data_IF_703973857525
#
_entry.id   IF_703973857525
#
_cell.length_a   1.000
_cell.length_b   1.000
_cell.length_c   1.000
_cell.angle_alpha   90.00
_cell.angle_beta   90.00
_cell.angle_gamma   90.00
#
_symmetry.space_group_name_H-M   'P 1'
#
loop_
_entity.id
_entity.type
_entity.pdbx_description
1 polymer ?
#
# COMPACT_ATOMS: atom_id res chain seq x y z
N UNK A 1 45.86 25.60 -32.96
CA UNK A 1 45.23 24.32 -33.90
C UNK A 1 46.20 23.31 -33.39
N UNK A 2 45.90 22.52 -32.47
CA UNK A 2 44.56 21.66 -32.36
C UNK A 2 44.70 20.23 -32.72
N UNK A 3 44.34 19.26 -32.19
CA UNK A 3 44.10 18.27 -32.15
C UNK A 3 43.91 17.40 -30.33
N UNK A 4 43.20 17.01 -29.76
CA UNK A 4 42.91 16.55 -28.73
C UNK A 4 42.60 15.00 -28.85
N UNK A 5 43.73 14.64 -27.61
CA UNK A 5 44.45 12.92 -28.10
C UNK A 5 42.81 11.98 -26.80
N UNK A 6 42.11 11.78 -27.50
CA UNK A 6 40.71 11.08 -27.06
C UNK A 6 41.50 9.54 -26.85
N UNK A 7 41.45 9.80 -25.22
CA UNK A 7 41.25 8.62 -24.50
C UNK A 7 40.13 8.32 -24.43
N UNK A 8 40.10 6.79 -25.45
CA UNK A 8 39.35 5.68 -25.14
C UNK A 8 38.53 5.30 -24.29
N UNK A 9 38.23 5.51 -23.28
CA UNK A 9 37.74 4.51 -21.88
C UNK A 9 37.29 3.65 -22.46
N UNK A 10 37.59 2.15 -22.40
CA UNK A 10 36.70 1.12 -22.51
C UNK A 10 36.27 0.63 -20.89
N UNK A 11 34.89 1.22 -21.08
CA UNK A 11 34.23 0.84 -19.44
C UNK A 11 33.86 -0.49 -19.89
N UNK A 12 34.78 -1.72 -19.74
CA UNK A 12 33.83 -3.12 -19.54
C UNK A 12 33.15 -2.86 -18.46
N UNK A 13 32.02 -3.39 -18.51
CA UNK A 13 30.46 -3.74 -17.98
C UNK A 13 30.32 -4.92 -17.68
N UNK A 14 31.37 -5.50 -16.50
CA UNK A 14 31.17 -7.34 -16.40
C UNK A 14 29.80 -7.39 -16.20
N UNK A 15 29.30 -7.96 -17.36
CA UNK A 15 27.69 -8.90 -16.88
C UNK A 15 27.78 -9.86 -16.91
N UNK A 16 28.19 -9.90 -15.52
CA UNK A 16 27.88 -11.49 -14.96
C UNK A 16 26.97 -11.53 -13.33
N UNK A 17 25.70 -10.35 -13.36
CA UNK A 17 24.98 -10.42 -12.16
C UNK A 17 23.85 -9.44 -12.67
N UNK A 18 23.17 -10.01 -13.52
CA UNK A 18 21.73 -9.65 -13.73
C UNK A 18 21.27 -10.75 -13.24
N UNK A 19 20.97 -10.49 -12.15
CA UNK A 19 19.81 -11.25 -11.31
C UNK A 19 18.41 -11.13 -12.03
N UNK A 20 18.22 -11.46 -13.09
CA UNK A 20 17.06 -11.92 -13.47
C UNK A 20 15.74 -12.46 -12.55
N UNK A 21 15.17 -11.21 -11.70
CA UNK A 21 14.50 -11.69 -10.89
C UNK A 21 13.06 -12.13 -11.58
N UNK A 22 12.70 -13.41 -11.43
CA UNK A 22 11.38 -13.98 -12.31
C UNK A 22 10.23 -13.49 -11.83
N UNK A 23 9.36 -12.73 -12.04
CA UNK A 23 8.28 -12.30 -10.85
C UNK A 23 7.52 -13.97 -10.71
N UNK A 24 7.70 -14.72 -9.85
CA UNK A 24 6.95 -16.03 -9.29
C UNK A 24 5.78 -15.84 -9.82
N UNK A 25 5.16 -16.65 -10.67
CA UNK A 25 3.82 -16.61 -11.34
C UNK A 25 3.02 -16.97 -9.79
N UNK A 26 2.08 -16.27 -9.95
CA UNK A 26 1.02 -16.00 -9.06
C UNK A 26 0.28 -17.47 -8.54
N UNK A 27 0.35 -18.12 -7.90
CA UNK A 27 -0.07 -19.61 -7.69
C UNK A 27 -1.49 -19.80 -7.70
N UNK A 28 -2.72 -19.87 -8.24
CA UNK A 28 -4.50 -20.18 -8.12
C UNK A 28 -4.48 -21.16 -7.06
N UNK A 29 -5.46 -21.04 -6.10
CA UNK A 29 -6.30 -22.78 -5.24
C UNK A 29 -7.82 -22.19 -5.85
N UNK A 30 -8.70 -23.36 -5.97
CA UNK A 30 -9.58 -23.26 -5.58
C UNK A 30 -9.79 -24.12 -4.50
N UNK A 31 -10.43 -23.15 -3.50
CA UNK A 31 -10.77 -23.52 -2.14
C UNK A 31 -12.21 -23.46 -1.89
N UNK A 32 -12.89 -24.68 -0.91
CA UNK A 32 -14.05 -24.84 -0.27
C UNK A 32 -14.36 -24.00 0.89
N UNK A 33 -15.49 -23.80 0.87
CA UNK A 33 -16.00 -22.66 2.10
C UNK A 33 -16.83 -24.29 2.99
N UNK A 34 -16.36 -24.29 4.57
CA UNK A 34 -16.79 -24.97 5.03
C UNK A 34 -18.59 -25.08 5.77
N UNK A 35 -19.03 -26.03 6.17
CA UNK A 35 -20.69 -25.84 7.07
C UNK A 35 -20.14 -25.02 7.83
N UNK A 36 -19.45 -23.87 8.42
CA UNK A 36 -19.23 -22.87 9.61
C UNK A 36 -18.48 -21.77 8.37
N UNK A 37 -18.68 -21.89 7.04
CA UNK A 37 -18.23 -20.22 6.65
C UNK A 37 -17.08 -20.62 6.65
N UNK A 38 -16.03 -21.10 6.72
CA UNK A 38 -14.92 -20.97 7.01
C UNK A 38 -13.90 -21.33 5.36
N UNK A 39 -12.68 -20.35 4.97
CA UNK A 39 -11.94 -20.61 4.39
C UNK A 39 -10.10 -21.48 5.19
N UNK A 40 -10.61 -22.48 4.50
CA UNK A 40 -9.01 -23.17 5.17
C UNK A 40 -7.81 -22.20 3.69
N UNK A 41 -6.78 -21.27 4.33
CA UNK A 41 -5.49 -21.17 3.70
C UNK A 41 -4.64 -22.71 3.54
N UNK A 42 -4.17 -22.84 2.31
CA UNK A 42 -2.86 -24.12 2.37
C UNK A 42 -1.89 -23.58 3.08
N UNK A 43 -1.16 -24.80 3.77
CA UNK A 43 -0.24 -23.96 4.36
C UNK A 43 1.11 -23.61 3.79
N UNK A 44 1.48 -23.73 2.32
CA UNK A 44 2.17 -23.41 1.77
C UNK A 44 1.93 -22.06 1.35
N UNK A 45 0.92 -21.55 1.54
CA UNK A 45 0.53 -20.06 1.45
C UNK A 45 0.80 -19.63 2.89
N UNK A 46 0.47 -19.96 3.50
CA UNK A 46 0.59 -19.63 5.39
C UNK A 46 2.09 -19.31 5.32
N UNK A 47 2.72 -20.02 4.93
CA UNK A 47 4.04 -20.37 5.60
C UNK A 47 4.75 -19.08 4.40
N UNK A 48 4.41 -19.14 3.59
CA UNK A 48 4.80 -18.08 2.36
C UNK A 48 4.60 -16.40 3.64
N UNK A 49 3.36 -16.48 3.66
CA UNK A 49 2.74 -14.88 4.12
C UNK A 49 3.38 -14.77 5.54
N UNK A 50 3.92 -15.70 6.47
CA UNK A 50 4.54 -15.79 7.78
C UNK A 50 3.12 -15.71 8.30
N UNK A 51 2.02 -16.74 8.00
CA UNK A 51 0.68 -16.25 8.62
C UNK A 51 0.87 -17.42 9.95
N UNK A 52 0.86 -17.65 11.51
CA UNK A 52 1.41 -18.30 12.24
C UNK A 52 -0.05 -18.32 13.09
N UNK A 53 -0.28 -19.39 14.03
CA UNK A 53 -0.90 -19.20 15.04
C UNK A 53 -1.36 -18.00 15.60
N UNK A 54 -2.22 -17.28 16.24
CA UNK A 54 -2.73 -15.91 16.92
C UNK A 54 -1.64 -14.81 15.30
N UNK A 55 -2.09 -15.05 14.08
CA UNK A 55 -1.53 -14.32 13.41
C UNK A 55 -2.86 -13.27 13.20
N UNK A 56 -3.15 -11.68 13.23
CA UNK A 56 -4.14 -10.80 12.62
C UNK A 56 -3.75 -10.42 11.35
N UNK A 57 -5.35 -10.68 10.84
CA UNK A 57 -5.37 -9.75 9.25
C UNK A 57 -6.50 -8.72 9.38
N UNK A 58 -5.99 -7.71 8.19
CA UNK A 58 -7.29 -6.78 7.97
C UNK A 58 -7.47 -7.24 6.61
N UNK A 59 -9.10 -7.29 6.62
CA UNK A 59 -9.51 -7.91 5.34
C UNK A 59 -9.99 -6.43 5.11
N UNK A 60 -10.24 -6.32 3.57
CA UNK A 60 -11.53 -5.22 2.64
C UNK A 60 -12.12 -5.71 1.88
N UNK A 61 -13.25 -5.39 1.47
CA UNK A 61 -14.27 -5.98 0.64
C UNK A 61 -14.47 -4.81 -0.14
N UNK A 62 -13.69 -5.05 -1.18
CA UNK A 62 -14.31 -4.00 -2.57
C UNK A 62 -15.93 -4.54 -3.09
N UNK A 63 -16.55 -3.82 -3.06
CA UNK A 63 -18.44 -5.03 -3.77
C UNK A 63 -18.55 -4.13 -4.67
N UNK A 64 -17.73 -3.51 -5.84
CA UNK A 64 -17.77 -3.35 -6.74
C UNK A 64 -16.94 -4.39 -7.81
N UNK A 65 -15.83 -4.76 -7.32
CA UNK A 65 -15.45 -6.14 -7.76
C UNK A 65 -15.38 -7.24 -7.30
N UNK A 66 -16.64 -7.33 -6.43
CA UNK A 66 -16.31 -8.85 -5.32
C UNK A 66 -15.10 -9.29 -5.23
N UNK A 67 -13.90 -8.58 -4.38
CA UNK A 67 -12.97 -9.00 -4.51
C UNK A 67 -12.90 -8.56 -2.84
N UNK A 68 -12.37 -9.28 -1.89
CA UNK A 68 -12.09 -9.55 -0.39
C UNK A 68 -10.71 -9.67 -0.31
N UNK A 69 -9.97 -8.96 -0.11
CA UNK A 69 -8.55 -9.02 0.15
C UNK A 69 -7.83 -8.83 1.71
N UNK A 70 -7.12 -9.93 1.80
CA UNK A 70 -6.66 -10.25 3.16
C UNK A 70 -4.98 -10.03 3.49
N UNK A 71 -4.90 -8.90 4.57
CA UNK A 71 -3.27 -8.78 4.60
C UNK A 71 -2.86 -9.01 5.81
N UNK A 72 -2.01 -9.63 6.15
CA UNK A 72 -1.12 -9.95 7.76
C UNK A 72 -0.66 -8.59 8.25
N UNK A 73 -0.88 -8.35 9.19
CA UNK A 73 -0.76 -7.70 9.75
C UNK A 73 0.10 -7.71 11.52
N UNK A 74 0.42 -6.65 12.45
CA UNK A 74 0.93 -7.18 13.78
C UNK A 74 -0.07 -6.93 14.56
N UNK A 75 -0.42 -7.82 15.48
CA UNK A 75 -1.06 -8.38 16.46
C UNK A 75 -1.40 -7.02 17.55
N UNK A 76 -2.67 -6.76 17.87
CA UNK A 76 -3.07 -5.62 18.77
C UNK A 76 -2.56 -3.88 18.04
N UNK A 77 -2.86 -4.22 16.52
CA UNK A 77 -2.81 -3.23 15.46
C UNK A 77 -4.61 -2.74 15.62
N UNK A 78 -4.67 -1.23 15.55
CA UNK A 78 -5.49 -0.15 15.56
C UNK A 78 -5.35 0.51 14.17
N UNK A 79 -6.51 -0.21 13.02
CA UNK A 79 -6.64 0.09 11.53
C UNK A 79 -7.53 1.34 11.07
N UNK A 80 -7.02 2.30 10.72
CA UNK A 80 -8.52 3.47 9.88
C UNK A 80 -7.76 3.25 8.52
N UNK A 81 -9.41 2.23 7.64
CA UNK A 81 -8.87 3.18 6.11
C UNK A 81 -9.34 4.51 5.79
N UNK A 82 -8.35 5.07 4.56
CA UNK A 82 -8.57 6.52 4.09
C UNK A 82 -8.30 6.54 2.70
N UNK A 83 -9.06 6.90 2.20
CA UNK A 83 -9.54 7.35 0.95
C UNK A 83 -9.14 8.83 0.61
N UNK A 84 -8.65 8.66 -0.37
CA UNK A 84 -8.24 10.30 -1.02
C UNK A 84 -8.81 10.69 -2.05
N UNK A 85 -9.59 11.62 -2.43
CA UNK A 85 -9.37 12.21 -3.95
C UNK A 85 -8.16 13.72 -4.15
N UNK A 86 -7.67 13.05 -5.00
CA UNK A 86 -5.97 13.81 -4.99
C UNK A 86 -5.76 14.09 -6.60
N UNK A 87 -4.89 15.10 -6.30
CA UNK A 87 -4.30 15.79 -8.10
C UNK A 87 -3.20 13.99 -8.90
N UNK A 88 -4.10 14.10 -10.05
CA UNK A 88 -3.25 13.29 -10.33
C UNK A 88 -2.23 13.66 -11.34
N UNK A 89 -0.97 14.33 -10.48
CA UNK A 89 0.21 15.05 -10.97
C UNK A 89 1.15 14.62 -10.31
N UNK A 90 2.30 14.24 -11.43
CA UNK A 90 3.91 13.97 -10.59
C UNK A 90 4.06 14.61 -9.04
N UNK A 91 4.14 13.93 -8.29
CA UNK A 91 4.44 14.34 -6.73
C UNK A 91 3.43 14.31 -5.97
N UNK A 92 2.09 14.34 -6.22
CA UNK A 92 1.33 14.66 -5.74
C UNK A 92 0.72 13.28 -4.17
N UNK A 93 0.81 12.22 -4.90
CA UNK A 93 1.01 11.05 -3.86
C UNK A 93 2.06 11.24 -2.53
N UNK A 94 3.65 11.29 -3.27
CA UNK A 94 4.43 11.65 -2.51
C UNK A 94 4.04 12.70 -1.41
N UNK A 95 3.63 14.04 -1.44
CA UNK A 95 3.70 14.76 -0.89
C UNK A 95 2.41 14.40 0.26
N UNK A 96 1.55 13.87 -0.23
CA UNK A 96 0.22 14.16 1.01
C UNK A 96 0.69 12.49 1.71
N UNK A 97 2.01 11.23 1.19
CA UNK A 97 2.61 10.40 2.02
C UNK A 97 3.68 10.52 3.17
N UNK A 98 4.13 11.90 2.54
CA UNK A 98 5.12 12.29 3.21
C UNK A 98 4.91 13.36 4.81
N UNK A 99 3.39 14.04 4.27
CA UNK A 99 2.64 14.71 5.45
C UNK A 99 2.40 13.48 6.38
N UNK A 100 1.42 12.83 5.83
CA UNK A 100 1.20 11.88 7.04
C UNK A 100 2.20 10.56 7.79
N UNK A 101 3.30 11.17 6.71
CA UNK A 101 4.17 9.74 8.18
C UNK A 101 5.25 10.69 8.76
N UNK A 102 4.80 12.50 8.38
CA UNK A 102 5.60 13.61 9.36
C UNK A 102 4.46 13.94 10.21
N UNK A 103 3.11 13.73 10.09
CA UNK A 103 2.05 13.76 11.32
C UNK A 103 2.27 12.10 12.24
N UNK A 104 3.08 11.21 12.22
CA UNK A 104 3.12 9.98 12.97
C UNK A 104 2.64 9.01 12.09
N UNK A 105 1.49 9.08 11.00
CA UNK A 105 0.65 8.05 10.89
C UNK A 105 1.50 6.94 10.10
N UNK A 106 0.89 5.84 10.91
CA UNK A 106 1.91 4.66 9.90
C UNK A 106 0.82 4.30 8.55
N UNK A 107 1.29 4.17 7.65
CA UNK A 107 1.13 3.58 6.45
C UNK A 107 1.39 1.86 6.43
N UNK A 108 0.38 0.70 6.28
CA UNK A 108 0.17 -0.43 6.23
C UNK A 108 0.08 -1.00 5.00
N UNK A 109 -1.20 -0.40 4.13
CA UNK A 109 -1.43 -0.84 3.02
C UNK A 109 -1.69 -0.01 1.99
N UNK A 110 -1.30 0.76 0.91
CA UNK A 110 -1.80 1.75 0.03
C UNK A 110 -2.14 1.36 -1.34
N UNK A 111 -2.91 1.92 -2.09
CA UNK A 111 -3.25 1.58 -3.06
C UNK A 111 -4.21 2.77 -3.97
N UNK A 112 -3.31 2.96 -5.19
CA UNK A 112 -3.96 3.77 -6.19
C UNK A 112 -4.42 3.71 -7.64
N UNK A 113 -5.63 4.70 -7.62
CA UNK A 113 -6.06 4.26 -9.28
C UNK A 113 -5.90 5.63 -9.80
N UNK A 114 -6.11 6.00 -10.88
CA UNK A 114 -6.29 6.98 -11.24
C UNK A 114 -7.58 7.21 -11.79
N UNK A 115 -8.26 7.70 -11.46
CA UNK A 115 -9.60 8.23 -12.35
C UNK A 115 -9.53 8.91 -13.71
N UNK A 116 -9.12 10.27 -13.61
CA UNK A 116 -9.22 11.09 -14.82
C UNK A 116 -7.94 11.39 -14.53
N UNK A 117 -7.23 10.87 -16.01
CA UNK A 117 -5.46 10.65 -16.52
C UNK A 117 -5.19 12.42 -16.05
N UNK A 118 -4.04 12.40 -15.79
CA UNK A 118 -3.64 14.12 -15.61
C UNK A 118 -4.58 15.06 -14.55
N UNK A 119 -5.69 14.62 -13.64
CA UNK A 119 -6.49 15.39 -13.21
C UNK A 119 -6.90 15.20 -11.74
N UNK A 120 -7.26 13.34 -11.73
CA UNK A 120 -7.94 13.23 -10.23
C UNK A 120 -7.52 11.69 -10.01
N UNK A 121 -6.89 11.39 -9.07
CA UNK A 121 -6.53 10.09 -8.98
C UNK A 121 -7.03 9.80 -6.93
N UNK A 122 -8.09 8.74 -7.29
CA UNK A 122 -7.71 7.77 -5.59
C UNK A 122 -6.62 7.83 -5.29
N UNK A 123 -6.87 7.62 -4.11
CA UNK A 123 -5.59 7.01 -3.21
C UNK A 123 -6.32 6.40 -1.85
N UNK A 124 -5.74 5.08 -1.58
CA UNK A 124 -7.00 4.39 -0.53
C UNK A 124 -5.42 3.97 0.23
N UNK A 125 -5.77 4.02 1.50
CA UNK A 125 -4.74 3.51 2.45
C UNK A 125 -5.17 3.00 3.79
N UNK A 126 -4.44 2.21 4.33
CA UNK A 126 -4.47 1.79 5.43
C UNK A 126 -3.49 2.35 6.35
N UNK A 127 -4.11 2.44 7.39
CA UNK A 127 -2.81 3.10 8.10
C UNK A 127 -3.26 2.18 9.67
N UNK A 128 -2.02 2.37 10.30
CA UNK A 128 -2.09 1.91 11.68
C UNK A 128 -1.55 3.07 12.66
N UNK A 129 -2.88 3.12 13.35
CA UNK A 129 -3.34 3.78 14.52
C UNK A 129 -3.31 3.74 16.40
N UNK A 130 -2.82 2.60 16.30
CA UNK A 130 -2.76 1.71 17.89
C UNK A 130 -1.74 2.57 18.83
N UNK A 131 -1.00 3.84 18.06
CA UNK A 131 -0.31 4.95 18.85
C UNK A 131 -1.25 6.11 19.60
N UNK A 132 -1.64 6.32 20.57
CA UNK A 132 -2.48 7.32 21.17
C UNK A 132 -2.26 8.69 20.77
N UNK A 133 -2.95 8.93 19.48
CA UNK A 133 -2.74 10.13 18.89
C UNK A 133 -3.99 10.71 18.73
N UNK A 134 -4.08 11.47 18.15
CA UNK A 134 -5.60 12.32 17.83
C UNK A 134 -6.05 12.27 16.15
N UNK A 135 -5.49 10.77 15.58
CA UNK A 135 -5.55 10.82 14.47
C UNK A 135 -6.58 11.73 13.50
N UNK A 136 -7.54 11.61 13.57
CA UNK A 136 -8.35 12.41 13.20
C UNK A 136 -8.29 14.18 13.11
N UNK A 137 -7.65 14.88 14.05
CA UNK A 137 -7.12 16.22 14.21
C UNK A 137 -6.02 16.22 13.49
N UNK A 138 -5.15 15.42 13.10
CA UNK A 138 -4.01 15.58 12.24
C UNK A 138 -4.47 14.95 11.01
N UNK A 139 -5.04 14.58 10.25
CA UNK A 139 -5.90 14.12 9.12
C UNK A 139 -6.51 15.15 8.97
N UNK A 140 -6.88 16.16 9.75
CA UNK A 140 -7.76 17.25 9.09
C UNK A 140 -6.94 18.47 9.26
N UNK A 141 -5.85 18.34 9.75
CA UNK A 141 -4.63 19.43 9.89
C UNK A 141 -3.19 19.08 8.30
N UNK A 142 -3.17 17.88 7.98
CA UNK A 142 -2.45 17.19 6.82
C UNK A 142 -3.28 17.59 5.52
N UNK A 143 -5.09 17.52 5.61
CA UNK A 143 -5.51 17.87 4.59
C UNK A 143 -5.35 19.26 4.42
N UNK A 144 -5.85 20.27 5.12
CA UNK A 144 -5.54 21.54 5.06
C UNK A 144 -4.48 22.57 4.60
N UNK A 145 -3.40 21.60 5.07
CA UNK A 145 -2.06 21.83 4.66
C UNK A 145 -1.96 21.61 3.10
N UNK A 146 -2.49 20.85 2.35
CA UNK A 146 -2.48 20.56 0.56
C UNK A 146 -3.81 20.11 0.64
N UNK A 147 -4.59 21.76 0.75
CA UNK A 147 -6.24 21.76 -0.45
C UNK A 147 -5.55 22.00 -1.51
N UNK A 148 -4.35 22.08 -2.29
CA UNK A 148 -4.09 22.21 -3.39
C UNK A 148 -4.16 20.96 -4.03
N UNK A 149 -3.85 20.04 -3.13
CA UNK A 149 -3.77 18.55 -3.75
C UNK A 149 -4.72 18.03 -3.17
N UNK A 150 -5.13 17.90 -2.30
CA UNK A 150 -5.97 17.01 -1.53
C UNK A 150 -7.56 17.26 -1.41
N UNK A 151 -8.76 16.77 -2.39
CA UNK A 151 -9.92 17.80 -2.97
C UNK A 151 -10.71 17.12 -2.06
N UNK A 152 -11.09 15.99 -1.24
CA UNK A 152 -12.29 15.17 -0.82
C UNK A 152 -11.54 14.32 0.26
N UNK A 153 -11.39 13.62 1.28
CA UNK A 153 -10.99 12.22 1.85
C UNK A 153 -12.57 11.94 2.74
N UNK A 154 -12.39 10.38 2.77
CA UNK A 154 -13.17 9.69 3.66
C UNK A 154 -12.36 8.79 4.39
N UNK A 155 -12.59 8.42 6.10
CA UNK A 155 -12.14 7.81 6.28
C UNK A 155 -13.04 6.56 7.65
N UNK A 156 -12.51 5.03 7.49
CA UNK A 156 -13.06 4.15 8.23
C UNK A 156 -12.73 3.84 9.32
N UNK A 157 -12.89 3.15 10.54
CA UNK A 157 -11.99 2.67 11.54
C UNK A 157 -12.43 0.97 11.01
N UNK A 158 -11.42 0.40 10.68
CA UNK A 158 -11.69 -1.53 10.96
C UNK A 158 -12.10 -1.47 12.00
N UNK A 159 -13.44 -2.30 11.91
CA UNK A 159 -14.01 -3.32 12.76
C UNK A 159 -13.16 -5.00 13.17
N UNK A 160 -13.08 -4.89 14.67
CA UNK A 160 -12.51 -6.16 15.11
C UNK A 160 -13.55 -6.93 14.76
N UNK A 161 -13.88 -8.00 13.81
CA UNK A 161 -14.71 -9.25 14.22
C UNK A 161 -13.63 -10.01 15.35
N UNK A 162 -14.20 -10.88 16.23
CA UNK A 162 -13.64 -11.55 17.32
C UNK A 162 -14.47 -12.72 16.91
#
# INVERSE_FOLDING_TARGET
>A
MGNLFLLRTHIFISLSHILFIRPKMPKTYVLKIDDRGRILIPQAVRDMMGLRPHSETVGTYDSEKNVFTLMPVRPGGNFIRIVFKISDQPGSLAKVASALASSGINLVATSSTTLVPGKLAEWEVIADVSKDYPVKERLKEVVESLRDIVYEFESEEAKVET
#
